data_IF_662754759228
#
_entry.id   IF_662754759228
#
_cell.length_a   1.000
_cell.length_b   1.000
_cell.length_c   1.000
_cell.angle_alpha   90.00
_cell.angle_beta   90.00
_cell.angle_gamma   90.00
#
_symmetry.space_group_name_H-M   'P 1'
#
loop_
_entity.id
_entity.type
_entity.pdbx_description
1 polymer ?
#
# COMPACT_ATOMS: atom_id res chain seq x y z
N UNK A 1 16.46 2.17 -44.56
CA UNK A 1 15.48 2.39 -43.38
C UNK A 1 15.16 1.07 -42.76
N UNK A 2 15.95 1.40 -41.09
CA UNK A 2 15.80 0.11 -40.47
C UNK A 2 14.73 0.71 -39.40
N UNK A 3 13.71 0.14 -39.01
CA UNK A 3 12.28 0.08 -38.33
C UNK A 3 12.93 -0.30 -36.85
N UNK A 4 13.52 0.25 -36.22
CA UNK A 4 13.60 0.03 -34.34
C UNK A 4 12.59 -0.37 -34.04
N UNK A 5 11.88 -1.46 -34.25
CA UNK A 5 11.08 -1.99 -33.62
C UNK A 5 11.30 -1.46 -31.81
N UNK A 6 10.89 -0.69 -31.15
CA UNK A 6 10.63 -0.27 -29.81
C UNK A 6 9.49 -1.46 -28.84
N UNK A 7 10.74 -2.52 -27.74
CA UNK A 7 10.01 -3.50 -27.41
C UNK A 7 9.43 -2.33 -26.54
N UNK A 8 7.54 -2.80 -26.17
CA UNK A 8 6.71 -2.29 -25.74
C UNK A 8 7.34 -2.63 -23.92
N UNK A 9 7.65 -1.21 -22.99
CA UNK A 9 8.15 -1.71 -21.69
C UNK A 9 7.43 -2.08 -20.67
N UNK A 10 7.43 -2.94 -20.12
CA UNK A 10 6.32 -3.15 -19.14
C UNK A 10 5.77 -2.07 -18.07
N UNK A 11 4.19 -1.89 -18.51
CA UNK A 11 4.37 -0.36 -17.26
C UNK A 11 4.35 -1.16 -15.51
N UNK A 12 5.33 -0.71 -14.93
CA UNK A 12 5.11 -0.63 -13.43
C UNK A 12 4.12 -1.21 -13.10
N UNK A 13 4.29 -1.99 -12.31
CA UNK A 13 2.83 -2.79 -11.64
C UNK A 13 2.75 -1.70 -10.64
N UNK A 14 2.73 -0.99 -10.53
CA UNK A 14 2.24 -0.08 -8.80
C UNK A 14 2.01 -0.98 -7.96
N UNK A 15 2.87 -1.75 -7.05
CA UNK A 15 2.25 -2.83 -5.95
C UNK A 15 1.40 -2.58 -5.17
N UNK A 16 0.09 -2.74 -5.47
CA UNK A 16 -1.15 -2.37 -4.21
C UNK A 16 -1.30 -2.92 -3.20
N UNK A 17 -1.42 -2.09 -2.41
CA UNK A 17 -1.77 -2.40 -0.67
C UNK A 17 -3.16 -3.43 -0.75
N UNK A 18 -2.81 -4.56 -0.39
CA UNK A 18 -3.66 -5.24 0.11
C UNK A 18 -4.05 -5.97 1.65
N UNK A 19 -5.50 -6.31 2.34
CA UNK A 19 -5.72 -6.88 3.49
C UNK A 19 -4.40 -7.98 3.92
N UNK A 20 -3.77 -8.16 5.12
CA UNK A 20 -2.94 -8.33 5.32
C UNK A 20 -1.10 -7.69 5.51
N UNK A 21 -1.33 -6.60 4.67
CA UNK A 21 0.11 -6.00 4.19
C UNK A 21 0.04 -5.48 5.88
N UNK A 22 1.34 -4.73 6.04
CA UNK A 22 1.97 -3.83 6.88
C UNK A 22 1.87 -2.91 6.09
N UNK A 23 1.58 -1.50 6.49
CA UNK A 23 2.30 -0.37 5.88
C UNK A 23 2.98 0.53 7.43
N UNK A 24 4.31 1.19 7.58
CA UNK A 24 4.82 2.35 8.39
C UNK A 24 4.45 3.81 7.85
N UNK A 25 3.42 4.32 8.73
CA UNK A 25 3.43 5.59 8.96
C UNK A 25 3.53 6.27 10.26
N UNK A 26 4.89 7.42 9.91
CA UNK A 26 5.87 7.67 10.62
C UNK A 26 6.53 6.46 11.77
N UNK A 27 6.03 7.02 12.65
CA UNK A 27 6.48 5.76 13.77
C UNK A 27 5.73 4.16 14.08
N UNK A 28 4.47 4.33 13.57
CA UNK A 28 3.40 3.50 13.48
C UNK A 28 3.08 2.50 12.66
N UNK A 29 3.54 0.97 12.62
CA UNK A 29 3.56 -0.11 12.11
C UNK A 29 1.59 -0.37 12.24
N UNK A 30 1.28 -0.30 11.20
CA UNK A 30 -0.09 -0.40 10.55
C UNK A 30 -0.49 -1.66 9.73
N UNK A 31 -1.54 -2.03 10.11
CA UNK A 31 -1.99 -4.11 9.68
C UNK A 31 -2.82 -3.63 9.10
N UNK A 32 -3.17 -3.22 7.20
CA UNK A 32 -4.48 -3.53 6.90
C UNK A 32 -5.55 -4.46 7.33
N UNK A 33 -6.43 -4.24 7.84
CA UNK A 33 -7.45 -4.94 8.48
C UNK A 33 -8.63 -5.63 7.52
N UNK A 34 -8.97 -4.25 6.13
CA UNK A 34 -10.11 -4.48 5.75
C UNK A 34 -9.87 -3.61 4.96
N UNK A 35 -9.93 -3.92 3.39
CA UNK A 35 -10.57 -2.80 2.43
C UNK A 35 -11.67 -3.15 1.50
N UNK A 36 -12.37 -2.10 0.82
CA UNK A 36 -13.11 -2.45 -0.36
C UNK A 36 -13.07 -1.05 -0.82
N UNK A 37 -13.30 -1.07 -2.37
CA UNK A 37 -13.30 0.23 -3.18
C UNK A 37 -11.72 0.64 -2.66
N UNK A 38 -11.80 2.25 -2.42
CA UNK A 38 -10.40 2.65 -2.20
C UNK A 38 -10.67 3.34 -0.75
N UNK A 39 -11.22 3.00 0.11
CA UNK A 39 -11.61 2.85 1.62
C UNK A 39 -10.78 1.92 2.08
N UNK A 40 -9.73 1.86 3.47
CA UNK A 40 -9.12 0.72 4.20
C UNK A 40 -9.30 0.71 5.37
N UNK A 41 -9.17 0.08 6.05
CA UNK A 41 -9.00 -0.07 7.58
C UNK A 41 -7.65 -0.51 8.70
N UNK A 42 -6.92 0.36 9.10
CA UNK A 42 -5.98 -0.40 9.64
C UNK A 42 -5.73 -0.56 10.96
N UNK A 43 -5.04 -1.46 11.57
CA UNK A 43 -5.08 -1.63 12.60
C UNK A 43 -3.20 -1.44 13.25
N UNK A 44 -2.86 -0.81 14.31
CA UNK A 44 -1.80 -0.66 15.03
C UNK A 44 -1.23 -1.76 15.04
N UNK A 45 -0.37 -2.31 15.33
CA UNK A 45 0.32 -3.16 15.44
C UNK A 45 1.87 -2.99 16.54
N UNK A 46 2.35 -2.08 16.67
CA UNK A 46 3.62 -1.70 17.37
C UNK A 46 3.10 -0.91 18.78
N UNK A 47 2.06 -0.95 19.18
CA UNK A 47 1.58 0.42 20.42
C UNK A 47 0.83 -0.52 21.25
N UNK A 48 1.05 0.11 22.04
CA UNK A 48 0.80 -1.16 23.49
C UNK A 48 -0.76 -0.60 24.13
N UNK A 49 -1.07 0.63 23.91
CA UNK A 49 -2.39 1.20 24.79
C UNK A 49 -3.25 1.18 24.12
N UNK A 50 -3.72 -0.32 23.53
CA UNK A 50 -4.77 -0.53 22.63
C UNK A 50 -5.52 -0.43 21.36
N UNK A 51 -5.35 -1.35 20.09
CA UNK A 51 -5.49 -1.16 18.77
C UNK A 51 -5.65 -0.17 18.40
N UNK A 52 -5.04 1.15 17.92
CA UNK A 52 -5.46 2.32 17.50
C UNK A 52 -5.78 1.96 15.93
N UNK A 53 -7.28 2.22 15.68
CA UNK A 53 -7.96 1.75 14.32
C UNK A 53 -8.09 2.82 13.68
N UNK A 54 -7.37 3.04 12.00
CA UNK A 54 -7.71 3.93 11.48
C UNK A 54 -8.21 3.60 10.31
N UNK A 55 -9.22 4.69 9.52
CA UNK A 55 -10.06 4.29 8.73
C UNK A 55 -9.34 5.27 7.77
N UNK A 56 -8.95 5.41 6.36
CA UNK A 56 -8.25 5.93 5.63
C UNK A 56 -8.66 5.68 3.93
N UNK A 57 -7.95 5.93 3.25
CA UNK A 57 -7.93 5.75 1.66
C UNK A 57 -6.67 5.39 0.86
N UNK A 58 -6.48 4.32 0.04
CA UNK A 58 -5.31 3.95 -0.37
C UNK A 58 -4.60 4.70 -1.24
N UNK A 59 -5.42 5.88 -1.74
CA UNK A 59 -4.22 7.05 -2.13
C UNK A 59 -3.77 7.90 -0.98
N UNK A 60 -3.83 7.59 0.18
CA UNK A 60 -3.22 8.27 1.38
C UNK A 60 -2.13 7.50 2.38
N UNK A 61 -2.35 6.59 1.54
CA UNK A 61 -1.09 5.28 1.89
C UNK A 61 0.05 5.67 1.27
N UNK A 62 1.66 5.60 2.39
CA UNK A 62 2.62 5.80 0.94
C UNK A 62 2.65 4.74 0.09
N UNK A 63 3.65 4.82 -1.16
CA UNK A 63 3.94 4.24 -2.04
C UNK A 63 4.64 2.78 -1.66
N UNK A 64 4.04 1.90 -1.70
CA UNK A 64 4.36 0.54 -1.64
C UNK A 64 5.49 0.07 -2.03
N UNK A 65 6.59 0.45 -1.39
CA UNK A 65 7.80 0.28 -1.75
C UNK A 65 7.89 -1.49 -2.27
N UNK A 66 8.68 -1.18 -3.26
CA UNK A 66 9.37 -2.55 -3.99
C UNK A 66 10.65 -2.60 -3.05
N UNK A 67 10.68 -3.50 -2.36
CA UNK A 67 12.14 -3.92 -1.83
C UNK A 67 12.47 -5.31 -2.52
#
# INVERSE_FOLDING_TARGET
MSLLLETPRPRPVVARWTVGDVVTIGNVRWLIRWAAGDVVILASTNRSNGACVWETTRDRLPTKGTR
#
